data_IF_252463220538
#
_entry.id   IF_252463220538
#
_cell.length_a   1.000
_cell.length_b   1.000
_cell.length_c   1.000
_cell.angle_alpha   90.00
_cell.angle_beta   90.00
_cell.angle_gamma   90.00
#
_symmetry.space_group_name_H-M   'P 1'
#
loop_
_entity.id
_entity.type
_entity.pdbx_description
1 polymer ?
#
# COMPACT_ATOMS: atom_id res chain seq x y z
N UNK A 1 -1.71 -10.29 4.80
CA UNK A 1 -1.20 -10.23 3.66
C UNK A 1 -2.05 -11.24 2.50
N UNK A 2 -2.43 -10.91 1.63
CA UNK A 2 -3.44 -12.34 0.29
C UNK A 2 -1.71 -12.68 0.34
N UNK A 3 -2.49 -14.41 0.16
CA UNK A 3 -1.30 -15.63 -0.50
C UNK A 3 -1.43 -15.40 -1.79
N UNK A 4 -0.24 -16.05 -2.83
CA UNK A 4 -0.98 -16.49 -4.21
C UNK A 4 -2.06 -16.89 -4.58
N UNK A 5 -2.23 -18.16 -3.90
CA UNK A 5 -3.83 -18.90 -3.72
C UNK A 5 -4.83 -18.15 -3.94
N UNK A 6 -4.79 -17.06 -3.18
CA UNK A 6 -6.72 -16.25 -2.23
C UNK A 6 -6.77 -15.56 -3.75
N UNK A 7 -5.63 -15.10 -3.89
CA UNK A 7 -5.37 -13.89 -5.29
C UNK A 7 -6.26 -14.97 -6.82
N UNK A 8 -5.29 -15.90 -6.58
CA UNK A 8 -6.04 -16.55 -7.73
C UNK A 8 -7.43 -17.42 -7.89
N UNK A 9 -8.05 -17.79 -6.52
CA UNK A 9 -9.24 -17.89 -6.34
C UNK A 9 -9.80 -16.53 -6.49
N UNK A 10 -9.97 -15.57 -7.12
CA UNK A 10 -10.60 -14.31 -7.37
C UNK A 10 -10.67 -14.56 -8.79
N UNK A 11 -10.19 -15.21 -9.77
CA UNK A 11 -10.19 -15.48 -10.86
C UNK A 11 -11.87 -16.51 -11.25
N UNK A 12 -12.09 -16.70 -10.15
CA UNK A 12 -13.60 -17.60 -9.97
C UNK A 12 -14.53 -16.75 -9.39
N UNK A 13 -14.35 -15.76 -9.09
CA UNK A 13 -15.23 -14.81 -8.42
C UNK A 13 -15.17 -13.21 -9.02
N UNK A 14 -16.26 -13.29 -9.64
CA UNK A 14 -16.09 -12.17 -10.95
C UNK A 14 -16.40 -10.48 -10.13
N UNK A 15 -16.92 -10.75 -8.93
CA UNK A 15 -17.33 -9.80 -7.74
C UNK A 15 -16.01 -9.04 -7.34
N UNK A 16 -15.02 -9.79 -7.06
CA UNK A 16 -13.71 -9.52 -6.15
C UNK A 16 -12.80 -8.47 -7.17
N UNK A 17 -12.45 -7.32 -6.81
CA UNK A 17 -11.92 -6.36 -8.06
C UNK A 17 -10.74 -5.62 -7.01
N UNK A 18 -9.91 -6.64 -5.98
CA UNK A 18 -9.15 -5.87 -5.41
C UNK A 18 -8.84 -6.91 -4.21
N UNK A 19 -7.32 -7.01 -3.77
CA UNK A 19 -6.51 -8.08 -2.93
C UNK A 19 -5.71 -7.17 -2.27
N UNK A 20 -5.02 -6.87 -1.11
CA UNK A 20 -4.54 -6.94 -0.23
C UNK A 20 -2.73 -7.38 -0.82
N UNK A 21 -2.32 -6.27 -0.72
CA UNK A 21 -0.92 -6.69 -1.37
C UNK A 21 -0.03 -6.36 -0.45
N UNK A 22 0.21 -5.85 0.58
CA UNK A 22 1.15 -5.79 1.94
C UNK A 22 0.80 -6.72 2.58
N UNK A 23 1.63 -6.61 4.11
CA UNK A 23 2.07 -6.88 4.92
C UNK A 23 0.81 -6.57 5.98
N UNK A 24 0.21 -6.99 7.23
CA UNK A 24 -0.23 -6.27 8.33
C UNK A 24 0.31 -5.21 8.59
N UNK A 25 -0.62 -4.18 8.80
CA UNK A 25 0.25 -3.11 9.36
C UNK A 25 0.39 -3.17 10.83
N UNK A 26 -0.24 -3.65 12.14
CA UNK A 26 0.35 -3.57 13.04
C UNK A 26 1.97 -4.34 13.04
N UNK A 27 2.58 -5.52 12.25
CA UNK A 27 3.74 -5.79 12.15
C UNK A 27 4.34 -4.60 11.91
N UNK A 28 3.84 -3.56 10.94
CA UNK A 28 4.67 -2.37 10.50
C UNK A 28 4.95 -1.30 11.76
N UNK A 29 4.13 -1.42 12.45
CA UNK A 29 4.35 -0.53 13.73
C UNK A 29 4.79 -1.29 14.93
N UNK A 30 4.76 -2.42 14.68
CA UNK A 30 5.92 -3.59 15.77
C UNK A 30 7.43 -3.50 14.92
N UNK A 31 7.32 -2.67 14.11
CA UNK A 31 9.04 -2.82 13.05
C UNK A 31 9.37 -3.95 12.88
N UNK A 32 8.68 -5.14 12.87
CA UNK A 32 8.70 -6.58 12.04
C UNK A 32 8.62 -6.34 10.41
N UNK A 33 8.00 -5.63 10.23
CA UNK A 33 7.52 -5.32 8.20
C UNK A 33 7.88 -3.70 7.84
N UNK A 34 8.44 -3.96 6.49
CA UNK A 34 7.95 -2.27 5.97
C UNK A 34 6.31 -2.72 5.24
N UNK A 35 5.76 -2.09 5.71
CA UNK A 35 4.55 -2.40 5.00
C UNK A 35 3.88 -2.01 3.59
N UNK A 36 4.73 -0.42 3.77
CA UNK A 36 4.40 0.06 2.23
C UNK A 36 5.01 -0.82 1.50
N UNK A 37 6.16 -1.35 1.55
CA UNK A 37 6.51 -1.86 0.54
C UNK A 37 6.02 -3.07 -0.78
N UNK A 38 5.23 -2.88 -1.44
CA UNK A 38 4.31 -3.52 -1.94
C UNK A 38 4.17 -4.17 -3.84
N UNK A 39 5.70 -3.26 -4.29
CA UNK A 39 6.36 -3.42 -5.37
C UNK A 39 5.67 -4.90 -6.45
N UNK A 40 6.49 -5.67 -5.63
CA UNK A 40 6.22 -7.17 -6.17
C UNK A 40 4.46 -7.51 -5.99
N UNK A 41 4.25 -7.33 -4.98
CA UNK A 41 3.24 -8.08 -4.80
C UNK A 41 1.73 -7.64 -5.77
N UNK A 42 2.19 -5.71 -5.74
CA UNK A 42 0.90 -4.94 -6.66
C UNK A 42 1.58 -5.64 -8.28
N UNK A 43 2.74 -5.93 -8.66
CA UNK A 43 2.79 -6.54 -9.77
C UNK A 43 1.98 -7.94 -10.22
N UNK A 44 1.89 -8.71 -9.05
CA UNK A 44 1.71 -9.62 -9.45
C UNK A 44 -0.62 -9.45 -9.12
N UNK A 45 -0.78 -8.98 -8.30
CA UNK A 45 -2.02 -8.33 -8.12
C UNK A 45 -3.16 -7.60 -9.67
N UNK A 46 -1.69 -6.71 -10.08
CA UNK A 46 -2.11 -6.09 -11.13
C UNK A 46 -2.33 -7.38 -12.55
N UNK A 47 -1.24 -7.87 -12.55
CA UNK A 47 -1.42 -9.05 -13.66
C UNK A 47 -2.83 -10.08 -13.42
N UNK A 48 -3.42 -10.37 -12.41
CA UNK A 48 -4.67 -10.69 -12.44
C UNK A 48 -5.79 -9.99 -12.50
N UNK A 49 -5.57 -8.58 -13.08
CA UNK A 49 -6.63 -7.64 -13.11
C UNK A 49 -7.03 -7.25 -12.00
N UNK A 50 -6.62 -7.26 -10.69
CA UNK A 50 -7.19 -6.67 -9.59
C UNK A 50 -6.52 -5.58 -8.65
N UNK A 51 -7.15 -4.68 -8.36
CA UNK A 51 -6.67 -3.32 -7.46
C UNK A 51 -6.03 -3.94 -6.47
N UNK A 52 -4.43 -3.56 -6.40
CA UNK A 52 -3.65 -3.56 -5.20
C UNK A 52 -3.97 -2.98 -3.74
N UNK A 53 -4.30 -3.72 -3.09
CA UNK A 53 -4.87 -2.76 -1.87
C UNK A 53 -3.13 -2.93 -0.42
N UNK A 54 -2.84 -1.64 -0.15
CA UNK A 54 -2.02 -1.60 0.81
C UNK A 54 -2.35 -1.49 2.28
N UNK A 55 -4.06 -1.87 2.68
CA UNK A 55 -4.32 -2.46 4.02
C UNK A 55 -4.15 -0.47 4.34
N UNK A 56 -4.50 -0.42 5.97
CA UNK A 56 -5.15 0.83 6.75
C UNK A 56 -3.95 1.41 6.91
N UNK A 57 -3.28 2.51 7.35
CA UNK A 57 -2.72 3.42 7.95
C UNK A 57 -2.96 4.27 8.89
N UNK A 58 -2.23 4.97 9.81
CA UNK A 58 -2.68 6.21 10.82
C UNK A 58 -2.12 7.50 9.58
N UNK A 59 -3.02 8.31 9.47
CA UNK A 59 -2.65 9.64 9.26
C UNK A 59 -1.46 10.79 9.90
N UNK A 60 -1.83 9.90 11.11
CA UNK A 60 -0.84 10.78 12.37
C UNK A 60 0.51 10.07 12.44
N UNK A 61 1.01 10.49 13.21
CA UNK A 61 2.84 9.72 13.87
C UNK A 61 1.97 8.80 14.75
N UNK A 62 1.24 9.39 15.64
CA UNK A 62 0.88 9.30 17.22
C UNK A 62 -1.10 8.99 17.59
N UNK A 63 -1.05 7.75 17.82
CA UNK A 63 -2.54 7.51 18.14
C UNK A 63 -2.48 7.46 19.51
N UNK A 64 -2.76 8.32 20.58
CA UNK A 64 -2.80 7.18 22.06
C UNK A 64 -3.96 6.20 22.13
N UNK A 65 -3.62 5.87 23.35
CA UNK A 65 -4.62 4.40 23.64
C UNK A 65 -4.25 3.40 22.16
N UNK A 66 -3.75 3.31 21.60
CA UNK A 66 -3.50 2.37 20.63
C UNK A 66 -2.86 1.36 21.32
N UNK A 67 -3.53 -0.08 20.98
CA UNK A 67 -3.25 -1.34 21.23
C UNK A 67 -2.40 -2.14 20.97
N UNK A 68 -1.46 -1.72 20.08
CA UNK A 68 -0.70 -2.54 18.89
C UNK A 68 0.68 -2.79 20.18
N UNK A 69 0.96 -1.84 20.30
CA UNK A 69 2.21 -1.85 21.28
C UNK A 69 2.61 -0.23 22.42
N UNK A 70 3.36 -0.58 23.31
CA UNK A 70 3.61 0.84 24.51
C UNK A 70 4.54 1.81 22.92
N UNK A 71 3.88 2.91 22.83
CA UNK A 71 4.63 4.20 22.01
C UNK A 71 4.34 3.65 20.29
N UNK A 72 3.59 3.06 20.30
CA UNK A 72 3.58 2.69 18.58
C UNK A 72 3.22 3.88 18.06
N UNK A 73 4.06 3.85 16.70
CA UNK A 73 4.42 5.14 16.02
C UNK A 73 4.24 4.76 14.89
N UNK A 74 3.44 5.74 13.47
CA UNK A 74 3.76 5.65 11.92
C UNK A 74 5.01 6.77 12.22
N UNK A 75 5.86 6.52 11.56
CA UNK A 75 7.09 7.53 11.01
C UNK A 75 6.59 8.18 10.19
N UNK A 76 6.12 7.71 8.85
CA UNK A 76 6.27 8.20 7.61
C UNK A 76 4.46 8.34 7.57
N UNK A 77 3.70 9.28 8.08
CA UNK A 77 2.38 9.12 7.60
C UNK A 77 1.63 9.29 6.15
N UNK A 78 2.42 10.41 5.67
CA UNK A 78 2.82 10.75 4.20
C UNK A 78 3.26 9.76 2.92
N UNK A 79 3.89 9.18 3.69
CA UNK A 79 4.49 7.83 2.88
C UNK A 79 3.19 6.56 2.51
N UNK A 80 2.44 6.30 3.96
CA UNK A 80 1.63 5.63 3.68
C UNK A 80 0.21 5.65 3.09
N UNK A 81 0.14 7.51 3.33
CA UNK A 81 -0.70 7.88 1.53
C UNK A 81 -0.51 7.73 0.22
N UNK A 82 1.15 8.15 0.27
CA UNK A 82 1.17 8.22 -1.52
C UNK A 82 1.27 6.60 -1.88
N UNK A 83 1.68 5.49 -1.12
CA UNK A 83 1.33 4.43 -1.20
C UNK A 83 0.11 4.10 -1.79
N UNK A 84 -0.53 3.57 -0.64
CA UNK A 84 -2.11 3.37 -0.61
C UNK A 84 -2.91 4.22 -1.79
N UNK A 85 -2.73 5.75 -2.01
CA UNK A 85 -3.39 6.41 -3.38
C UNK A 85 -3.12 5.82 -4.30
N UNK A 86 -1.28 5.75 -4.74
CA UNK A 86 -1.07 5.13 -6.08
C UNK A 86 -1.01 3.38 -6.42
N UNK A 87 -1.10 2.90 -5.26
CA UNK A 87 -2.13 1.37 -5.47
C UNK A 87 -3.18 1.16 -5.99
N UNK A 88 -3.99 2.17 -6.48
CA UNK A 88 -5.20 1.61 -6.96
C UNK A 88 -6.66 0.69 -6.42
N UNK A 89 -6.13 0.11 -5.01
CA UNK A 89 -6.64 -0.61 -4.45
C UNK A 89 -7.77 1.00 -3.42
N UNK A 90 -8.29 0.51 -2.12
CA UNK A 90 -8.76 1.22 -1.35
C UNK A 90 -7.71 1.85 -0.54
N UNK A 91 -8.35 3.51 -0.56
CA UNK A 91 -6.98 4.52 0.64
C UNK A 91 -7.66 4.59 1.66
N UNK A 92 -7.30 3.99 3.25
CA UNK A 92 -8.05 3.26 4.27
C UNK A 92 -7.16 3.75 5.31
N UNK A 93 -7.50 4.93 5.81
CA UNK A 93 -7.24 6.27 7.18
C UNK A 93 -7.58 5.04 8.27
N UNK A 94 -6.96 4.78 9.40
CA UNK A 94 -7.18 3.64 10.32
C UNK A 94 -7.14 4.29 11.71
N UNK A 95 -6.68 5.59 11.45
CA UNK A 95 -6.58 6.43 12.69
C UNK A 95 -7.51 6.15 13.82
N UNK A 96 -7.50 6.59 15.23
CA UNK A 96 -8.43 6.52 16.16
C UNK A 96 -9.33 8.07 16.11
N UNK A 97 -10.53 7.97 16.53
CA UNK A 97 -11.14 8.66 16.67
C UNK A 97 -11.12 10.33 17.21
N UNK A 98 -11.02 11.37 16.45
CA UNK A 98 -10.76 12.54 16.98
C UNK A 98 -8.70 12.70 16.51
N UNK A 99 -8.32 11.95 16.02
CA UNK A 99 -6.68 11.92 15.76
C UNK A 99 -6.72 11.96 14.18
N UNK A 100 -7.72 11.62 13.67
CA UNK A 100 -7.34 11.54 11.80
C UNK A 100 -6.84 13.25 11.16
N UNK A 101 -5.91 13.47 10.96
CA UNK A 101 -4.96 14.34 9.88
C UNK A 101 -5.61 14.62 8.43
N UNK A 102 -6.82 15.52 8.56
CA UNK A 102 -7.23 15.67 6.61
C UNK A 102 -6.42 16.65 6.18
N UNK A 103 -5.68 16.99 6.62
CA UNK A 103 -4.47 17.57 5.63
C UNK A 103 -3.58 17.07 5.17
N UNK A 104 -3.32 15.91 5.63
CA UNK A 104 -2.76 14.21 5.03
C UNK A 104 -3.67 13.61 4.20
N UNK A 105 -4.83 13.65 4.90
CA UNK A 105 -5.87 12.58 4.03
C UNK A 105 -6.20 13.38 2.63
N UNK A 106 -6.34 14.65 2.77
CA UNK A 106 -6.74 15.62 1.88
C UNK A 106 -5.94 15.57 0.12
N UNK A 107 -4.27 15.39 0.66
CA UNK A 107 -3.46 14.99 -0.38
C UNK A 107 -3.53 13.74 -1.29
N UNK A 108 -4.98 12.82 -0.92
CA UNK A 108 -4.87 11.57 -1.95
C UNK A 108 -6.20 11.98 -2.99
N UNK A 109 -6.63 13.29 -2.53
CA UNK A 109 -8.17 13.22 -3.14
C UNK A 109 -8.18 15.19 -3.57
N UNK A 110 -9.04 14.99 -4.61
CA UNK A 110 -9.27 16.65 -5.79
C UNK A 110 -10.38 16.80 -4.24
N UNK A 111 -10.42 18.20 -4.52
CA UNK A 111 -11.54 19.34 -3.33
C UNK A 111 -12.48 18.55 -2.71
N UNK A 112 -13.45 17.73 -3.66
CA UNK A 112 -14.64 17.20 -3.47
C UNK A 112 -14.12 15.76 -3.16
N UNK A 113 -13.53 15.41 -2.57
CA UNK A 113 -13.33 14.06 -2.12
C UNK A 113 -13.14 12.78 -3.16
N UNK A 114 -12.65 13.34 -4.18
CA UNK A 114 -12.71 12.30 -5.04
C UNK A 114 -10.84 11.73 -5.13
N UNK A 115 -10.83 10.58 -4.68
CA UNK A 115 -9.55 9.94 -4.45
C UNK A 115 -8.62 9.60 -5.89
N UNK A 116 -7.60 10.50 -6.35
CA UNK A 116 -6.96 10.45 -7.45
C UNK A 116 -5.97 9.36 -7.76
N UNK A 117 -6.46 8.58 -8.36
CA UNK A 117 -5.61 7.11 -8.52
C UNK A 117 -5.21 7.44 -10.37
N UNK A 118 -4.20 6.29 -10.18
CA UNK A 118 -3.38 6.30 -11.62
C UNK A 118 -3.98 4.92 -12.28
N UNK A 119 -3.86 4.79 -13.96
CA UNK A 119 -4.36 3.66 -14.19
C UNK A 119 -3.77 2.15 -14.07
N UNK A 120 -2.60 2.61 -13.37
CA UNK A 120 -1.96 1.45 -13.24
C UNK A 120 -1.29 1.42 -12.30
N UNK A 121 -1.42 0.20 -10.85
CA UNK A 121 -0.98 0.62 -9.92
C UNK A 121 0.93 1.02 -9.67
N UNK A 122 1.05 1.60 -8.67
CA UNK A 122 2.78 1.55 -8.21
C UNK A 122 3.49 -0.07 -8.53
N UNK A 123 4.09 -0.17 -8.96
CA UNK A 123 4.81 -1.37 -8.82
C UNK A 123 6.70 -1.23 -9.04
N UNK A 124 7.32 -2.17 -8.53
CA UNK A 124 8.65 -2.14 -8.75
C UNK A 124 8.88 -1.99 -10.20
N UNK A 125 10.25 -1.53 -10.61
CA UNK A 125 10.38 -1.11 -12.29
C UNK A 125 10.97 -2.28 -12.23
N UNK A 126 11.03 -2.94 -13.19
CA UNK A 126 11.38 -3.98 -13.54
C UNK A 126 13.11 -4.55 -13.50
N UNK A 127 14.13 -3.65 -14.07
CA UNK A 127 15.19 -3.41 -13.76
C UNK A 127 15.59 -4.07 -12.16
N UNK A 128 15.01 -3.36 -11.18
CA UNK A 128 15.28 -3.89 -9.73
C UNK A 128 14.56 -5.75 -9.53
N UNK A 129 13.77 -5.98 -9.95
CA UNK A 129 13.39 -7.44 -10.05
C UNK A 129 13.81 -8.02 -10.66
N UNK A 130 14.56 -7.61 -11.77
CA UNK A 130 15.85 -8.32 -12.43
C UNK A 130 16.87 -8.42 -11.59
N UNK A 131 17.40 -7.19 -11.35
CA UNK A 131 18.82 -7.41 -10.36
C UNK A 131 18.71 -8.27 -9.08
N UNK A 132 17.63 -8.34 -8.29
CA UNK A 132 17.46 -9.50 -7.37
C UNK A 132 17.21 -10.52 -7.74
N UNK A 133 16.13 -10.94 -8.89
CA UNK A 133 16.45 -12.38 -9.01
C UNK A 133 17.57 -13.25 -9.62
N UNK A 134 18.50 -12.01 -10.36
CA UNK A 134 20.03 -12.48 -11.18
C UNK A 134 21.20 -12.29 -10.52
N UNK A 135 20.85 -11.37 -9.87
CA UNK A 135 22.55 -10.55 -9.43
C UNK A 135 22.73 -10.27 -7.78
N UNK A 136 21.88 -11.33 -7.46
CA UNK A 136 22.39 -10.89 -6.00
C UNK A 136 21.76 -9.60 -4.92
N UNK A 137 20.69 -9.05 -5.80
CA UNK A 137 20.08 -7.51 -5.34
C UNK A 137 21.45 -6.69 -5.08
N UNK A 138 22.43 -6.59 -5.40
CA UNK A 138 23.25 -5.46 -5.95
C UNK A 138 22.64 -4.11 -5.70
N UNK A 139 21.54 -3.96 -6.64
CA UNK A 139 20.43 -2.79 -6.41
C UNK A 139 19.73 -2.66 -4.94
N UNK A 140 20.18 -1.72 -4.20
CA UNK A 140 19.58 -1.51 -2.96
C UNK A 140 17.99 -0.92 -2.87
N UNK A 141 17.42 -1.25 -1.95
CA UNK A 141 15.94 -0.06 -1.77
C UNK A 141 14.90 -0.57 -2.94
N UNK A 142 14.26 0.32 -3.04
CA UNK A 142 12.65 0.37 -4.05
C UNK A 142 12.48 1.14 -4.68
N UNK A 143 12.43 1.31 -6.19
CA UNK A 143 12.44 2.37 -7.09
C UNK A 143 10.84 1.98 -7.74
N UNK A 144 9.83 3.17 -7.52
CA UNK A 144 8.03 2.57 -7.96
C UNK A 144 8.08 3.22 -9.62
N UNK A 145 7.32 2.49 -10.01
CA UNK A 145 6.57 3.84 -11.02
C UNK A 145 5.15 3.15 -11.05
N UNK A 146 4.62 4.22 -11.76
CA UNK A 146 3.09 4.07 -11.99
C UNK A 146 3.18 4.54 -12.87
N UNK A 147 1.50 4.82 -14.24
CA UNK A 147 1.41 5.51 -15.39
C UNK A 147 -0.33 5.64 -15.17
N UNK A 148 -0.63 6.73 -16.13
CA UNK A 148 -1.73 7.72 -15.98
C UNK A 148 -1.96 7.98 -18.07
N UNK A 149 -2.69 7.34 -18.49
CA UNK A 149 -2.85 7.62 -20.05
C UNK A 149 -3.25 8.69 -20.12
N UNK A 150 -3.31 9.73 -20.85
CA UNK A 150 -3.78 10.42 -21.76
C UNK A 150 -4.67 10.92 -22.93
#
# INVERSE_FOLDING_TARGET
>A
MSLPRHILSALQIPRVTQARASTDYALHLDGKAQQWTIGISSMFVDAIGLAPFKDVFWSTSLQPGSPYKPNAKEVLPEREILIATLSTGPVSPGDAINYTNTQHIMKCCRGDGLILKPDQPLTMINRLVSDWAFYDGVSQGELYSTRTNM
#
